data_IF_204005617163
#
_entry.id   IF_204005617163
#
_cell.length_a   1.000
_cell.length_b   1.000
_cell.length_c   1.000
_cell.angle_alpha   90.00
_cell.angle_beta   90.00
_cell.angle_gamma   90.00
#
_symmetry.space_group_name_H-M   'P 1'
#
loop_
_entity.id
_entity.type
_entity.pdbx_description
1 polymer ?
#
# COMPACT_ATOMS: atom_id res chain seq x y z
N UNK A 1 14.84 22.67 9.16
CA UNK A 1 14.90 21.77 9.48
C UNK A 1 15.53 21.02 7.43
N UNK A 2 15.23 21.98 6.22
CA UNK A 2 15.94 22.14 5.05
C UNK A 2 17.44 22.77 4.97
N UNK A 3 17.17 23.88 6.07
CA UNK A 3 18.08 24.62 5.77
C UNK A 3 19.15 23.85 6.56
N UNK A 4 18.82 22.59 7.74
CA UNK A 4 20.28 21.70 8.51
C UNK A 4 20.85 20.91 7.40
N UNK A 5 19.63 20.19 6.64
CA UNK A 5 19.78 19.41 5.11
C UNK A 5 20.46 19.91 4.37
N UNK A 6 20.87 21.05 4.01
CA UNK A 6 21.63 21.97 3.13
C UNK A 6 22.52 22.48 3.56
N UNK A 7 22.72 23.28 4.45
CA UNK A 7 24.01 22.94 5.11
C UNK A 7 24.96 21.97 5.75
N UNK A 8 24.14 20.66 6.16
CA UNK A 8 24.60 19.51 5.82
C UNK A 8 25.34 19.01 4.54
N UNK A 9 24.77 19.45 3.59
CA UNK A 9 25.18 18.72 2.16
C UNK A 9 26.45 19.82 1.60
N UNK A 10 26.13 20.70 2.17
CA UNK A 10 27.13 21.78 1.50
C UNK A 10 28.51 21.61 2.39
N UNK A 11 28.50 21.39 3.69
CA UNK A 11 29.73 21.36 4.49
C UNK A 11 29.88 19.95 4.45
N UNK A 12 29.45 18.71 3.91
CA UNK A 12 29.95 17.34 3.48
C UNK A 12 30.49 17.70 1.98
N UNK A 13 29.86 18.30 0.63
CA UNK A 13 30.15 18.52 -0.24
C UNK A 13 31.70 19.63 -0.50
N UNK A 14 31.96 20.43 0.73
CA UNK A 14 32.76 20.62 0.70
C UNK A 14 34.02 20.12 1.11
N UNK A 15 34.16 19.38 2.28
CA UNK A 15 34.84 18.41 2.56
C UNK A 15 35.10 17.84 1.35
N UNK A 16 34.22 17.40 1.04
CA UNK A 16 34.99 16.16 -0.15
C UNK A 16 35.07 16.53 -1.55
N UNK A 17 35.02 18.34 -1.34
CA UNK A 17 35.72 18.90 -2.85
C UNK A 17 37.25 19.50 -2.49
N UNK A 18 37.61 19.79 -1.37
CA UNK A 18 38.39 20.58 -0.48
C UNK A 18 39.81 19.21 -0.25
N UNK A 19 39.85 17.95 -0.65
CA UNK A 19 40.25 16.59 -0.09
C UNK A 19 41.38 16.86 -1.15
N UNK A 20 42.17 17.03 -1.69
CA UNK A 20 43.26 16.97 -2.75
C UNK A 20 44.34 15.55 -2.32
N UNK A 21 44.11 15.04 -1.06
CA UNK A 21 45.28 14.15 -0.66
C UNK A 21 44.53 12.45 -1.33
N UNK A 22 43.40 11.96 -1.94
CA UNK A 22 42.88 10.82 -2.15
C UNK A 22 43.54 10.82 -4.02
N UNK A 23 44.37 10.98 -4.33
CA UNK A 23 45.19 10.79 -5.66
C UNK A 23 45.25 8.96 -5.60
N UNK A 24 44.31 8.18 -5.38
CA UNK A 24 44.48 6.71 -6.07
C UNK A 24 43.04 6.12 -5.69
N UNK A 25 42.18 5.59 -7.30
CA UNK A 25 41.08 4.99 -6.81
C UNK A 25 39.82 5.86 -7.09
N UNK A 26 38.80 5.97 -7.92
CA UNK A 26 37.46 6.59 -8.27
C UNK A 26 36.75 6.30 -6.84
N UNK A 27 36.49 7.10 -6.10
CA UNK A 27 35.77 6.87 -4.24
C UNK A 27 34.77 8.48 -4.72
N UNK A 28 33.64 7.99 -5.30
CA UNK A 28 32.34 9.32 -5.60
C UNK A 28 31.76 9.01 -4.17
N UNK A 29 32.22 9.90 -3.17
CA UNK A 29 31.29 9.64 -2.21
C UNK A 29 30.35 9.90 -2.10
N UNK A 30 29.01 9.20 -2.33
CA UNK A 30 27.69 9.66 -2.28
C UNK A 30 26.99 10.65 -1.06
N UNK A 31 26.72 11.46 -0.80
CA UNK A 31 26.11 12.07 0.48
C UNK A 31 25.77 10.83 1.18
N UNK A 32 25.85 10.26 2.51
CA UNK A 32 25.00 8.83 3.37
C UNK A 32 23.56 9.26 3.55
N UNK A 33 23.42 10.33 3.57
CA UNK A 33 21.88 10.70 4.36
C UNK A 33 21.02 11.33 3.01
N UNK A 34 19.65 10.58 3.06
CA UNK A 34 18.53 10.93 2.34
C UNK A 34 17.86 12.50 2.48
N UNK A 35 18.12 13.25 1.54
CA UNK A 35 17.43 14.34 1.80
C UNK A 35 16.10 14.29 2.02
N UNK A 36 15.45 14.18 2.78
CA UNK A 36 13.87 13.77 2.55
C UNK A 36 12.83 15.02 2.93
N UNK A 37 13.70 15.91 3.92
CA UNK A 37 12.90 17.55 4.13
C UNK A 37 13.20 18.25 2.70
N UNK A 38 14.10 18.42 2.37
CA UNK A 38 14.38 19.27 1.25
C UNK A 38 13.81 19.16 -0.22
N UNK A 39 13.60 17.79 -0.38
CA UNK A 39 12.90 17.33 -1.64
C UNK A 39 11.02 17.94 -0.76
N UNK A 40 10.73 17.36 0.03
CA UNK A 40 9.49 17.76 0.36
C UNK A 40 9.27 19.47 0.17
N UNK A 41 10.10 20.28 0.84
CA UNK A 41 10.01 21.38 0.91
C UNK A 41 9.92 21.77 -0.05
N UNK A 42 10.82 21.64 -1.16
CA UNK A 42 11.30 22.51 -2.58
C UNK A 42 9.82 22.32 -3.20
N UNK A 43 8.85 20.79 -3.32
CA UNK A 43 7.79 20.75 -3.99
C UNK A 43 7.06 21.79 -3.65
N UNK A 44 6.97 22.07 -1.78
CA UNK A 44 6.05 23.00 -1.34
C UNK A 44 5.87 24.00 -1.63
N UNK A 45 7.19 24.52 -2.11
CA UNK A 45 7.40 25.80 -2.72
C UNK A 45 6.97 26.26 -4.15
N UNK A 46 7.29 24.88 -4.79
CA UNK A 46 6.91 25.24 -6.24
C UNK A 46 4.79 25.29 -6.53
N UNK A 47 4.45 24.52 -5.59
CA UNK A 47 2.68 24.41 -5.55
C UNK A 47 2.45 25.19 -4.70
N UNK A 48 2.50 26.31 -3.47
CA UNK A 48 2.60 26.75 -2.97
C UNK A 48 2.27 26.56 -1.40
N UNK A 49 2.36 27.35 -0.90
CA UNK A 49 1.54 27.04 1.11
C UNK A 49 0.27 27.58 1.29
N UNK A 50 -0.51 26.75 1.88
CA UNK A 50 -1.74 27.16 2.64
C UNK A 50 -1.92 28.21 3.43
N UNK A 51 -2.76 29.27 3.58
CA UNK A 51 -2.60 30.34 4.14
C UNK A 51 -3.68 30.02 5.79
N UNK A 52 -4.50 29.17 5.59
CA UNK A 52 -5.21 28.62 6.67
C UNK A 52 -5.60 27.16 6.58
N UNK A 53 -5.59 26.89 7.80
CA UNK A 53 -5.87 25.05 7.83
C UNK A 53 -7.47 24.51 6.95
N UNK A 54 -8.36 25.75 7.59
CA UNK A 54 -9.78 25.50 6.66
C UNK A 54 -9.96 25.61 5.03
N UNK A 55 -8.61 26.32 4.33
CA UNK A 55 -8.62 26.73 3.33
C UNK A 55 -7.29 25.15 2.59
N UNK A 56 -6.68 24.90 3.72
CA UNK A 56 -5.82 22.93 3.40
C UNK A 56 -7.09 22.20 3.74
N UNK A 57 -7.76 22.02 4.27
CA UNK A 57 -8.72 20.84 4.21
C UNK A 57 -9.76 21.08 3.32
N UNK A 58 -9.75 22.46 2.61
CA UNK A 58 -10.51 22.10 0.93
C UNK A 58 -9.75 21.71 0.16
N UNK A 59 -8.75 21.52 -0.04
CA UNK A 59 -7.39 21.43 -1.08
C UNK A 59 -7.42 19.58 -0.61
N UNK A 60 -7.32 19.38 0.36
CA UNK A 60 -7.91 18.02 0.54
C UNK A 60 -9.38 17.21 -0.08
N UNK A 61 -10.27 17.87 0.01
CA UNK A 61 -11.52 17.28 -0.62
C UNK A 61 -11.59 17.55 -1.68
N UNK A 62 -10.73 18.19 -2.41
CA UNK A 62 -10.71 18.06 -4.35
C UNK A 62 -9.42 17.04 -4.44
N UNK A 63 -9.51 16.10 -3.46
CA UNK A 63 -7.74 15.18 -3.50
C UNK A 63 -6.70 15.66 -3.70
N UNK A 64 -5.90 16.90 -3.08
CA UNK A 64 -4.62 17.08 -2.68
C UNK A 64 -4.44 16.57 -2.10
N UNK A 65 -2.77 16.19 -1.66
CA UNK A 65 -2.29 15.67 -0.80
C UNK A 65 -1.57 16.91 -0.47
N UNK A 66 -1.45 17.08 0.88
CA UNK A 66 -0.97 18.22 2.25
C UNK A 66 -0.30 17.70 3.08
N UNK A 67 1.05 18.42 3.40
CA UNK A 67 1.52 18.13 4.58
C UNK A 67 1.41 18.99 5.76
N UNK A 68 1.48 18.24 6.72
CA UNK A 68 0.47 18.77 8.44
C UNK A 68 1.22 17.98 9.31
N UNK A 69 1.10 18.96 10.42
CA UNK A 69 1.75 18.07 11.78
C UNK A 69 1.21 16.91 11.86
N UNK A 70 1.52 15.68 12.25
CA UNK A 70 1.00 14.43 12.67
C UNK A 70 -0.16 14.65 13.49
N UNK A 71 0.27 15.33 14.89
CA UNK A 71 -1.22 15.46 15.84
C UNK A 71 -2.26 16.12 15.20
N UNK A 72 -2.49 16.90 14.47
CA UNK A 72 -3.37 17.87 14.09
C UNK A 72 -4.39 16.80 12.67
N UNK A 73 -3.19 16.09 11.98
CA UNK A 73 -3.54 14.96 11.05
C UNK A 73 -4.62 14.17 11.62
N UNK A 74 -3.77 13.16 12.55
CA UNK A 74 -4.52 12.17 13.95
C UNK A 74 -6.09 13.12 14.02
N UNK A 75 -5.92 14.23 14.42
CA UNK A 75 -7.20 14.70 15.07
C UNK A 75 -7.96 14.77 13.72
N UNK A 76 -7.31 15.25 13.12
CA UNK A 76 -9.04 15.45 11.82
C UNK A 76 -9.31 14.06 10.93
N UNK A 77 -8.16 13.22 11.00
CA UNK A 77 -8.17 11.61 10.61
C UNK A 77 -9.19 11.04 11.23
N UNK A 78 -9.26 11.10 12.43
CA UNK A 78 -10.53 10.50 13.50
C UNK A 78 -11.78 11.24 13.85
N UNK A 79 -11.64 12.54 13.66
CA UNK A 79 -12.80 13.13 13.31
C UNK A 79 -13.75 13.25 12.13
N UNK A 80 -13.06 12.86 10.85
CA UNK A 80 -13.78 12.69 9.27
C UNK A 80 -13.23 11.65 8.80
N UNK A 81 -14.14 10.43 8.62
CA UNK A 81 -13.84 9.18 7.95
C UNK A 81 -13.31 9.49 6.35
N UNK A 82 -13.47 10.87 5.77
CA UNK A 82 -13.23 11.07 4.79
C UNK A 82 -12.04 11.74 4.29
N UNK A 83 -10.82 10.99 5.41
CA UNK A 83 -9.22 11.69 5.47
C UNK A 83 -8.84 10.52 5.63
N UNK A 84 -7.82 10.29 5.21
CA UNK A 84 -6.25 9.33 5.50
C UNK A 84 -4.87 10.12 5.70
N UNK A 85 -4.35 9.47 6.51
CA UNK A 85 -2.76 9.33 6.59
C UNK A 85 -2.16 8.77 5.50
N UNK A 86 -1.14 9.11 4.61
CA UNK A 86 -0.40 8.59 3.51
C UNK A 86 1.14 8.62 3.83
N UNK A 87 1.60 7.35 3.70
CA UNK A 87 3.08 7.30 4.12
C UNK A 87 3.35 7.53 5.87
N UNK A 88 4.83 7.40 5.91
CA UNK A 88 5.25 7.11 6.94
C UNK A 88 5.69 8.65 7.69
N UNK A 89 5.62 9.25 8.86
CA UNK A 89 6.06 10.68 9.28
C UNK A 89 7.62 10.94 8.87
N UNK A 90 7.40 12.28 8.30
CA UNK A 90 8.54 12.53 7.54
C UNK A 90 9.73 12.90 8.82
N UNK A 91 9.01 13.00 9.60
CA UNK A 91 10.09 13.48 11.44
C UNK A 91 9.34 13.07 12.73
N UNK A 92 9.95 13.08 13.43
CA UNK A 92 9.89 13.15 15.01
C UNK A 92 10.36 14.39 15.59
N UNK A 93 8.99 15.22 15.78
CA UNK A 93 9.18 16.32 16.81
C UNK A 93 8.72 16.43 18.11
N UNK A 94 8.99 16.63 19.19
CA UNK A 94 8.43 16.49 20.44
C UNK A 94 8.62 17.95 21.20
N UNK A 95 7.16 18.03 21.87
CA UNK A 95 6.41 19.09 22.22
C UNK A 95 7.50 19.71 23.22
N UNK A 96 7.89 20.77 24.03
CA UNK A 96 8.33 21.28 25.46
C UNK A 96 8.10 22.40 25.73
N UNK A 97 7.65 22.53 27.59
CA UNK A 97 7.22 23.58 27.95
C UNK A 97 8.59 24.54 28.52
N UNK A 98 8.82 25.65 27.59
CA UNK A 98 9.65 27.37 27.61
C UNK A 98 9.53 27.64 28.83
N UNK A 99 10.47 27.82 30.02
CA UNK A 99 10.28 28.78 31.19
C UNK A 99 11.67 29.81 30.41
N UNK A 100 11.25 30.59 31.87
CA UNK A 100 12.72 31.73 31.95
C UNK A 100 14.05 31.25 32.02
N UNK A 101 15.00 31.49 31.35
CA UNK A 101 16.28 31.14 32.16
C UNK A 101 16.63 31.48 33.48
N UNK A 102 17.25 30.51 34.33
CA UNK A 102 17.25 30.23 35.27
C UNK A 102 16.36 30.58 36.89
N UNK A 103 15.24 30.02 35.97
CA UNK A 103 14.01 29.58 36.84
C UNK A 103 14.23 28.20 37.74
N UNK A 104 13.80 28.86 39.13
CA UNK A 104 13.82 27.84 39.77
C UNK A 104 12.83 26.68 39.83
N UNK A 105 11.73 26.87 38.61
CA UNK A 105 10.64 26.20 38.62
C UNK A 105 11.00 25.22 37.32
N UNK A 106 12.13 25.59 37.14
CA UNK A 106 12.07 24.19 35.91
C UNK A 106 12.72 23.04 36.68
N UNK A 107 13.40 23.46 37.37
CA UNK A 107 13.77 21.56 38.02
C UNK A 107 12.45 20.86 38.81
N UNK A 108 11.51 21.56 39.25
CA UNK A 108 10.24 21.25 39.68
C UNK A 108 9.37 20.56 38.78
N UNK A 109 9.17 21.61 37.75
CA UNK A 109 8.12 21.00 36.14
C UNK A 109 8.88 19.56 35.67
N UNK A 110 10.23 19.68 35.53
CA UNK A 110 11.05 18.26 34.44
C UNK A 110 11.03 17.35 35.69
N UNK A 111 10.87 17.27 37.29
CA UNK A 111 10.60 16.48 37.93
C UNK A 111 9.28 15.97 38.22
N UNK A 112 8.14 16.70 37.89
CA UNK A 112 6.39 16.42 37.99
C UNK A 112 6.11 15.76 36.65
N UNK A 113 7.08 16.36 35.31
CA UNK A 113 6.95 15.41 34.20
C UNK A 113 7.24 14.26 33.98
N UNK A 114 8.55 14.06 34.57
CA UNK A 114 9.44 12.46 34.68
C UNK A 114 8.20 11.81 35.82
N UNK A 115 7.84 11.78 36.42
CA UNK A 115 6.55 11.13 37.34
C UNK A 115 5.31 11.11 36.70
N UNK A 116 4.55 11.88 35.73
CA UNK A 116 3.58 11.70 35.03
C UNK A 116 4.00 10.68 33.95
N UNK A 117 5.29 10.65 33.45
CA UNK A 117 5.84 10.04 32.52
C UNK A 117 6.12 8.34 32.91
N UNK A 118 6.30 8.89 34.12
CA UNK A 118 7.03 7.12 35.00
C UNK A 118 5.24 6.52 35.48
N UNK A 119 4.33 7.58 35.90
CA UNK A 119 3.20 6.79 36.20
C UNK A 119 1.97 6.55 34.69
N UNK A 120 2.63 6.52 33.68
CA UNK A 120 1.91 6.34 31.88
C UNK A 120 0.35 7.50 32.20
N UNK A 121 0.28 8.55 33.08
CA UNK A 121 -0.64 9.56 33.20
C UNK A 121 -0.93 10.40 32.32
N UNK A 122 0.32 10.97 31.31
CA UNK A 122 0.60 11.04 30.04
C UNK A 122 -0.17 10.47 28.79
N UNK A 123 0.15 9.23 28.47
CA UNK A 123 -0.29 8.08 27.59
C UNK A 123 -2.52 8.10 28.03
N UNK A 124 -2.37 8.32 29.46
CA UNK A 124 -4.10 8.36 29.62
C UNK A 124 -4.73 9.48 29.27
N UNK A 125 -4.12 11.02 29.39
CA UNK A 125 -4.71 12.13 28.68
C UNK A 125 -4.72 11.82 27.21
N UNK A 126 -3.49 11.30 26.09
CA UNK A 126 -3.28 11.41 25.20
C UNK A 126 -4.77 9.89 24.66
N UNK A 127 -4.57 8.85 25.35
CA UNK A 127 -5.65 8.52 24.39
C UNK A 127 -7.15 8.99 25.03
N UNK A 128 -7.43 9.63 25.43
CA UNK A 128 -8.76 10.45 26.25
C UNK A 128 -8.82 11.76 25.35
N UNK A 129 -8.20 12.16 24.42
CA UNK A 129 -8.37 13.28 23.91
C UNK A 129 -8.28 12.97 22.47
N UNK A 130 -7.56 12.31 21.64
CA UNK A 130 -7.37 11.82 20.50
C UNK A 130 -7.66 9.92 20.22
N UNK A 131 -8.11 9.50 20.79
CA UNK A 131 -8.80 8.25 20.68
C UNK A 131 -10.38 8.16 21.12
N UNK A 132 -10.63 8.40 22.54
CA UNK A 132 -12.00 8.22 22.74
C UNK A 132 -12.82 8.97 22.42
N UNK A 133 -12.61 10.29 22.29
CA UNK A 133 -13.74 11.20 21.98
C UNK A 133 -14.62 11.75 20.48
N UNK A 134 -13.58 11.27 19.83
CA UNK A 134 -13.62 11.35 18.21
C UNK A 134 -13.74 10.10 17.20
N UNK A 135 -14.42 9.34 17.77
CA UNK A 135 -14.68 7.88 17.20
C UNK A 135 -15.91 8.30 16.19
N UNK A 136 -16.53 9.44 15.78
CA UNK A 136 -17.32 9.10 14.50
C UNK A 136 -17.64 8.66 13.36
N UNK A 137 -16.06 8.19 13.10
CA UNK A 137 -16.35 6.83 12.17
C UNK A 137 -16.40 5.70 12.77
N UNK A 138 -17.94 5.16 12.40
CA UNK A 138 -17.71 3.78 12.61
C UNK A 138 -16.94 3.40 12.10
N UNK A 139 -15.92 2.63 13.43
CA UNK A 139 -14.93 1.58 12.97
C UNK A 139 -15.88 0.12 12.27
N UNK A 140 -15.48 0.04 11.18
CA UNK A 140 -16.09 -0.79 10.62
C UNK A 140 -14.52 -1.42 10.43
N UNK A 141 -14.32 -1.85 11.75
CA UNK A 141 -13.58 -2.56 12.42
C UNK A 141 -14.46 -4.03 11.79
N UNK A 142 -13.50 -3.78 10.22
CA UNK A 142 -13.69 -5.56 9.26
C UNK A 142 -12.86 -6.51 10.44
N UNK A 143 -13.03 -6.97 11.61
CA UNK A 143 -12.56 -7.65 12.28
C UNK A 143 -13.34 -8.82 12.31
N UNK A 144 -14.76 -8.79 11.49
CA UNK A 144 -15.17 -9.86 10.58
C UNK A 144 -14.33 -10.33 9.43
N UNK A 145 -13.91 -11.11 9.08
CA UNK A 145 -13.21 -11.62 8.35
C UNK A 145 -13.59 -11.85 7.33
N UNK A 146 -14.00 -10.95 6.50
CA UNK A 146 -15.10 -10.12 5.49
C UNK A 146 -14.97 -11.58 4.30
N UNK A 147 -16.46 -11.94 3.66
CA UNK A 147 -16.53 -13.08 2.74
C UNK A 147 -15.46 -12.44 1.57
N UNK A 148 -15.31 -11.83 1.42
CA UNK A 148 -14.34 -11.21 0.85
C UNK A 148 -12.85 -12.11 0.75
N UNK A 149 -12.40 -12.33 1.47
CA UNK A 149 -11.01 -12.83 2.07
C UNK A 149 -11.01 -14.62 2.09
N UNK A 150 -12.24 -14.55 2.45
CA UNK A 150 -12.21 -15.92 2.28
C UNK A 150 -13.46 -16.68 1.23
N UNK A 151 -13.44 -15.69 0.30
CA UNK A 151 -14.21 -16.04 -1.19
C UNK A 151 -13.56 -17.43 -1.43
N UNK A 152 -12.22 -17.43 -1.89
CA UNK A 152 -10.76 -18.68 -1.92
C UNK A 152 -12.33 -19.62 -1.67
N UNK A 153 -12.46 -20.05 -0.42
CA UNK A 153 -12.84 -21.19 0.00
C UNK A 153 -14.36 -21.83 -0.39
N UNK A 154 -14.84 -20.91 -0.10
CA UNK A 154 -16.15 -20.86 -1.26
C UNK A 154 -16.33 -21.59 -2.49
N UNK A 155 -15.23 -21.13 -3.27
CA UNK A 155 -15.22 -21.50 -4.29
C UNK A 155 -14.66 -22.99 -4.38
N UNK A 156 -13.76 -23.42 -4.07
CA UNK A 156 -13.53 -24.70 -3.84
C UNK A 156 -14.25 -26.00 -3.50
N UNK A 157 -15.18 -25.67 -2.29
CA UNK A 157 -16.40 -26.27 -1.85
C UNK A 157 -17.44 -26.27 -2.65
N UNK A 158 -17.77 -25.13 -3.80
CA UNK A 158 -18.15 -25.61 -4.94
C UNK A 158 -18.19 -26.22 -5.79
N UNK A 159 -16.53 -26.28 -6.13
CA UNK A 159 -16.10 -27.18 -7.39
C UNK A 159 -16.26 -28.40 -6.76
N UNK A 160 -16.07 -29.11 -5.59
CA UNK A 160 -15.73 -29.87 -5.09
C UNK A 160 -17.36 -30.98 -4.94
N UNK A 161 -18.21 -29.86 -4.34
CA UNK A 161 -19.50 -30.57 -4.54
C UNK A 161 -19.89 -30.90 -5.98
N UNK A 162 -19.53 -30.08 -6.89
CA UNK A 162 -20.05 -30.21 -8.24
C UNK A 162 -19.38 -31.39 -8.75
N UNK A 163 -18.12 -31.59 -8.73
CA UNK A 163 -17.15 -32.72 -9.45
C UNK A 163 -17.69 -33.57 -8.66
N UNK A 164 -18.07 -33.93 -7.66
CA UNK A 164 -18.01 -35.06 -6.36
C UNK A 164 -19.96 -35.33 -7.37
N UNK A 165 -21.12 -34.70 -7.60
CA UNK A 165 -22.29 -35.23 -8.14
C UNK A 165 -22.28 -35.56 -9.36
N UNK A 166 -21.33 -34.71 -10.26
CA UNK A 166 -21.04 -35.52 -11.40
C UNK A 166 -20.83 -36.51 -11.65
N UNK A 167 -19.73 -36.95 -10.85
CA UNK A 167 -19.46 -38.13 -10.85
C UNK A 167 -20.24 -39.53 -10.70
N UNK A 168 -20.92 -38.82 -9.11
CA UNK A 168 -22.11 -39.62 -8.24
C UNK A 168 -23.17 -40.50 -9.76
N UNK A 169 -23.14 -39.06 -10.51
CA UNK A 169 -24.60 -39.11 -11.26
C UNK A 169 -24.01 -40.17 -13.04
N UNK A 170 -22.64 -40.52 -12.95
CA UNK A 170 -22.04 -41.24 -14.44
C UNK A 170 -22.17 -42.33 -14.03
N UNK A 171 -21.90 -43.00 -12.39
CA UNK A 171 -22.11 -44.19 -12.04
C UNK A 171 -23.15 -44.63 -12.03
N UNK A 172 -24.28 -43.82 -11.71
CA UNK A 172 -25.67 -44.26 -11.50
C UNK A 172 -26.38 -44.32 -12.76
N UNK A 173 -25.93 -43.62 -14.14
CA UNK A 173 -25.84 -43.91 -15.04
C UNK A 173 -25.74 -45.17 -16.03
N UNK A 174 -24.26 -45.65 -15.51
CA UNK A 174 -23.55 -47.10 -15.98
C UNK A 174 -24.68 -47.78 -15.15
N UNK A 175 -24.34 -47.92 -14.22
CA UNK A 175 -25.47 -48.63 -13.02
C UNK A 175 -26.66 -49.19 -13.85
N UNK A 176 -27.74 -48.47 -13.97
CA UNK A 176 -28.87 -48.16 -14.85
C UNK A 176 -28.86 -48.76 -16.52
N UNK A 177 -27.52 -48.51 -16.72
CA UNK A 177 -27.17 -49.25 -18.33
C UNK A 177 -27.50 -50.68 -18.07
N UNK A 178 -26.30 -51.17 -17.07
CA UNK A 178 -25.76 -52.47 -16.80
C UNK A 178 -27.57 -53.00 -16.70
N UNK A 179 -28.22 -53.16 -16.22
CA UNK A 179 -29.11 -53.31 -15.21
C UNK A 179 -30.48 -53.07 -16.28
N UNK A 180 -30.36 -52.88 -17.20
CA UNK A 180 -31.20 -52.64 -17.83
C UNK A 180 -32.01 -54.56 -18.25
N UNK A 181 -32.77 -54.97 -19.11
CA UNK A 181 -32.94 -56.54 -19.14
C UNK A 181 -32.54 -56.06 -20.30
N UNK A 182 -31.73 -57.38 -20.96
CA UNK A 182 -31.80 -57.47 -22.21
C UNK A 182 -32.66 -57.76 -23.37
N UNK A 183 -33.62 -56.35 -23.82
CA UNK A 183 -34.65 -56.77 -24.89
C UNK A 183 -34.98 -55.30 -25.42
N UNK A 184 -34.53 -54.38 -26.11
CA UNK A 184 -34.93 -53.51 -27.62
C UNK A 184 -33.89 -52.79 -27.67
N UNK A 185 -33.65 -52.55 -29.30
CA UNK A 185 -32.98 -52.56 -29.98
C UNK A 185 -32.68 -50.84 -29.68
N UNK A 186 -31.19 -50.41 -30.23
CA UNK A 186 -30.45 -49.22 -29.78
C UNK A 186 -31.28 -48.24 -30.55
N UNK A 187 -32.36 -47.12 -30.24
CA UNK A 187 -32.02 -45.90 -30.92
C UNK A 187 -30.51 -44.98 -30.57
N UNK A 188 -30.16 -44.62 -31.97
CA UNK A 188 -29.06 -44.30 -32.20
C UNK A 188 -28.33 -43.22 -32.30
N UNK A 189 -28.97 -42.06 -31.74
CA UNK A 189 -28.90 -40.85 -32.08
C UNK A 189 -27.55 -39.85 -30.83
N UNK A 190 -28.06 -40.71 -29.71
CA UNK A 190 -27.29 -40.29 -28.40
C UNK A 190 -25.76 -40.64 -28.69
N UNK A 191 -25.71 -41.56 -28.73
CA UNK A 191 -24.43 -42.47 -28.12
C UNK A 191 -23.01 -41.77 -29.53
N UNK A 192 -23.67 -41.43 -30.64
CA UNK A 192 -22.97 -40.39 -31.69
C UNK A 192 -22.51 -38.78 -31.24
N UNK A 193 -23.29 -38.50 -30.37
CA UNK A 193 -22.91 -37.25 -29.46
C UNK A 193 -22.52 -37.17 -28.33
N UNK A 194 -22.55 -38.68 -27.90
CA UNK A 194 -21.53 -38.73 -26.48
C UNK A 194 -20.30 -39.08 -27.10
N UNK A 195 -19.85 -39.79 -28.39
CA UNK A 195 -18.60 -40.01 -29.32
C UNK A 195 -17.96 -38.51 -29.51
N UNK A 196 -18.68 -37.60 -29.96
CA UNK A 196 -18.28 -36.38 -30.54
C UNK A 196 -17.69 -35.69 -29.30
N UNK A 197 -18.45 -35.82 -28.14
CA UNK A 197 -17.99 -34.88 -27.33
C UNK A 197 -16.97 -35.54 -26.38
N UNK A 198 -16.99 -36.74 -26.12
CA UNK A 198 -15.33 -37.91 -25.69
C UNK A 198 -14.29 -37.24 -26.62
N UNK A 199 -14.46 -37.38 -27.93
CA UNK A 199 -13.57 -36.84 -28.88
C UNK A 199 -13.10 -35.28 -28.83
N UNK A 200 -14.26 -34.54 -28.41
CA UNK A 200 -13.59 -32.84 -28.49
C UNK A 200 -12.81 -32.92 -26.86
N UNK A 201 -13.02 -33.80 -25.62
CA UNK A 201 -12.42 -33.92 -24.61
C UNK A 201 -11.09 -34.03 -25.13
N UNK A 202 -10.68 -35.09 -25.65
CA UNK A 202 -9.34 -35.85 -25.73
C UNK A 202 -8.39 -34.86 -26.58
N UNK A 203 -9.31 -34.29 -27.69
CA UNK A 203 -8.83 -33.42 -28.44
C UNK A 203 -8.45 -31.74 -27.29
N UNK A 204 -9.16 -31.64 -26.56
CA UNK A 204 -9.20 -30.52 -25.46
C UNK A 204 -7.20 -30.68 -24.70
N UNK A 205 -7.83 -31.83 -24.34
CA UNK A 205 -6.49 -32.42 -23.53
C UNK A 205 -5.40 -32.78 -24.13
N UNK A 206 -5.41 -32.69 -25.33
CA UNK A 206 -4.08 -33.23 -26.11
C UNK A 206 -3.56 -31.66 -27.00
N UNK A 207 -4.59 -30.48 -27.10
CA UNK A 207 -4.67 -29.13 -27.47
C UNK A 207 -3.66 -29.07 -25.86
N UNK A 208 -3.89 -28.70 -24.99
CA UNK A 208 -3.60 -28.47 -23.76
C UNK A 208 -2.17 -28.68 -23.52
N UNK A 209 -2.00 -30.19 -23.85
CA UNK A 209 -0.84 -31.17 -23.35
C UNK A 209 0.41 -30.42 -24.57
N UNK A 210 -0.43 -29.90 -25.40
CA UNK A 210 0.52 -29.09 -27.39
C UNK A 210 0.84 -28.09 -26.43
N UNK A 211 -0.26 -27.26 -25.60
CA UNK A 211 -0.06 -25.93 -25.19
C UNK A 211 1.22 -26.16 -24.23
N UNK A 212 1.48 -27.15 -23.59
CA UNK A 212 2.82 -27.33 -22.34
C UNK A 212 4.00 -27.38 -23.29
N UNK A 213 3.80 -28.26 -24.41
CA UNK A 213 5.27 -28.41 -24.91
C UNK A 213 5.52 -27.27 -25.98
N UNK A 214 4.83 -26.13 -26.37
CA UNK A 214 5.66 -24.68 -26.12
C UNK A 214 5.73 -24.34 -24.87
N UNK A 215 6.94 -23.99 -24.67
CA UNK A 215 7.27 -23.53 -23.32
C UNK A 215 6.28 -22.26 -23.14
N UNK A 216 6.67 -21.99 -22.05
CA UNK A 216 5.95 -20.61 -21.73
C UNK A 216 6.27 -19.27 -22.61
N UNK A 217 5.71 -18.38 -22.94
CA UNK A 217 5.64 -17.60 -23.66
C UNK A 217 7.07 -16.53 -23.23
N UNK A 218 8.39 -16.75 -23.85
CA UNK A 218 9.49 -15.93 -23.65
C UNK A 218 9.02 -14.95 -23.54
N UNK A 219 9.15 -14.35 -22.41
CA UNK A 219 9.30 -13.38 -21.65
C UNK A 219 10.50 -12.59 -22.14
N UNK A 220 11.07 -11.72 -23.52
CA UNK A 220 11.92 -10.85 -23.43
C UNK A 220 12.34 -10.41 -22.12
N UNK A 221 13.32 -10.91 -21.55
CA UNK A 221 14.40 -10.54 -20.30
C UNK A 221 14.89 -9.65 -21.60
N UNK A 222 14.99 -8.12 -21.67
CA UNK A 222 15.84 -7.26 -21.92
C UNK A 222 16.42 -7.11 -20.59
N UNK A 223 17.82 -7.51 -20.40
CA UNK A 223 19.01 -7.51 -19.52
C UNK A 223 19.25 -5.30 -20.18
N UNK A 224 18.71 -4.68 -19.36
CA UNK A 224 19.29 -3.62 -19.37
C UNK A 224 19.07 -2.91 -17.83
N UNK A 225 19.97 -3.03 -17.38
CA UNK A 225 21.37 -2.09 -16.18
C UNK A 225 20.38 -1.88 -15.31
N UNK A 226 20.61 -1.78 -13.74
CA UNK A 226 20.65 -1.27 -12.84
C UNK A 226 20.65 0.29 -12.77
N UNK A 227 19.93 1.13 -13.11
CA UNK A 227 19.38 2.28 -12.18
C UNK A 227 18.47 2.69 -11.56
N UNK A 228 18.50 3.06 -9.90
CA UNK A 228 17.82 4.39 -9.10
C UNK A 228 16.38 4.41 -9.56
N UNK A 229 15.71 4.15 -8.55
CA UNK A 229 15.24 5.19 -7.35
C UNK A 229 13.89 5.91 -8.46
N UNK A 230 12.62 6.19 -7.59
CA UNK A 230 12.11 7.16 -8.09
C UNK A 230 10.93 7.26 -9.56
N UNK A 231 9.99 7.01 -9.31
CA UNK A 231 8.26 7.93 -9.59
C UNK A 231 7.30 7.74 -9.44
N UNK A 232 6.81 8.25 -7.94
CA UNK A 232 5.32 9.24 -7.81
C UNK A 232 5.02 9.57 -9.06
N UNK A 233 3.81 9.47 -8.89
CA UNK A 233 2.28 9.83 -10.34
C UNK A 233 2.70 11.09 -10.38
N UNK A 234 2.69 11.06 -11.78
CA UNK A 234 2.50 12.12 -12.80
C UNK A 234 1.35 13.28 -12.76
N UNK A 235 1.42 14.32 -12.39
CA UNK A 235 0.03 15.22 -12.30
C UNK A 235 0.43 16.02 -13.92
N UNK A 236 -0.81 16.24 -14.49
CA UNK A 236 -0.99 17.10 -15.75
C UNK A 236 -0.42 18.91 -15.17
N UNK A 237 0.17 19.11 -16.29
CA UNK A 237 1.15 20.35 -15.97
C UNK A 237 -0.59 21.42 -17.38
N UNK A 238 -1.30 21.87 -16.64
CA UNK A 238 -2.03 22.87 -17.30
C UNK A 238 -0.77 24.07 -17.87
N UNK A 239 -0.20 24.48 -19.12
CA UNK A 239 0.00 25.20 -19.53
C UNK A 239 -0.70 26.60 -19.68
N UNK A 240 -0.38 27.71 -19.21
CA UNK A 240 -0.64 28.58 -19.21
C UNK A 240 0.18 29.19 -20.35
N UNK A 241 -0.01 29.73 -21.82
CA UNK A 241 0.39 30.27 -22.80
C UNK A 241 0.72 31.61 -22.57
N UNK A 242 2.16 31.84 -22.19
CA UNK A 242 2.62 33.68 -22.78
C UNK A 242 1.62 34.44 -24.05
N UNK A 243 1.17 35.16 -23.55
CA UNK A 243 0.60 37.11 -24.71
C UNK A 243 0.90 37.59 -23.93
N UNK A 244 2.32 38.31 -24.59
CA UNK A 244 2.43 39.32 -25.05
C UNK A 244 1.66 41.05 -23.80
#
# INVERSE_FOLDING_TARGET
>A
MYEIEHTLFETWTNITESSDQWSGSFFVSRYPITERYGTCFLRMQRWGFAKDIHELLGLIQKNWIVFMESSLASYYVHTSCNMKIIGDRIGSWNYGIALPKNSALTSMIDKALLQLKGDSILEEIADRWWIKNNTNCMDLENTGLLLYELKGAFIIFATAIGTSSILFGIEVLVWRWQNKPKTAEPSSRLYLRFKEFSTMIINVTRFLSLRKKLGPPSIFVSEVADVEDTKTPTYEVVGDSETQ
#
